data_IF_382230096438
#
_entry.id   IF_382230096438
#
_cell.length_a   1.000
_cell.length_b   1.000
_cell.length_c   1.000
_cell.angle_alpha   90.00
_cell.angle_beta   90.00
_cell.angle_gamma   90.00
#
_symmetry.space_group_name_H-M   'P 1'
#
loop_
_entity.id
_entity.type
_entity.pdbx_description
1 polymer ?
#
# COMPACT_ATOMS: atom_id res chain seq x y z
N UNK A 1 -12.33 10.30 -25.55
CA UNK A 1 -11.76 9.22 -24.50
C UNK A 1 -12.12 9.78 -23.17
N UNK A 2 -12.96 9.18 -22.23
CA UNK A 2 -13.32 9.64 -20.85
C UNK A 2 -12.07 9.55 -19.90
N UNK A 3 -11.33 10.21 -19.39
CA UNK A 3 -10.33 10.09 -18.67
C UNK A 3 -10.74 9.97 -17.51
N UNK A 4 -10.23 9.35 -16.59
CA UNK A 4 -10.49 8.51 -14.83
C UNK A 4 -9.79 9.56 -14.39
N UNK A 5 -9.98 10.21 -12.96
CA UNK A 5 -9.61 11.14 -12.45
C UNK A 5 -9.47 10.17 -10.54
N UNK A 6 -8.59 10.25 -10.10
CA UNK A 6 -8.04 9.22 -8.87
C UNK A 6 -7.84 10.60 -7.93
N UNK A 7 -8.44 10.64 -6.45
CA UNK A 7 -8.36 11.57 -5.61
C UNK A 7 -7.99 10.68 -4.86
N UNK A 8 -6.82 11.27 -3.64
CA UNK A 8 -7.05 10.81 -2.42
C UNK A 8 -7.18 11.72 -1.67
N UNK A 9 -8.55 11.16 -0.58
CA UNK A 9 -8.99 12.50 0.39
C UNK A 9 -8.29 11.59 2.13
N UNK A 10 -7.28 12.91 2.47
CA UNK A 10 -6.89 12.67 3.87
C UNK A 10 -7.36 13.76 4.58
N UNK A 11 -7.80 12.99 5.60
CA UNK A 11 -8.48 14.34 6.95
C UNK A 11 -7.66 15.02 7.15
N UNK A 12 -7.69 16.18 7.40
CA UNK A 12 -6.67 17.34 7.88
C UNK A 12 -6.72 17.28 8.98
N UNK A 13 -5.86 17.45 10.06
CA UNK A 13 -5.70 17.62 11.51
C UNK A 13 -6.08 16.40 12.18
N UNK A 14 -6.62 15.37 12.12
CA UNK A 14 -6.39 14.43 12.59
C UNK A 14 -5.60 13.17 12.33
N UNK A 15 -5.07 13.31 13.03
CA UNK A 15 -3.62 11.68 12.74
C UNK A 15 -4.20 10.49 12.55
N UNK A 16 -5.56 10.32 12.50
CA UNK A 16 -5.94 8.48 13.31
C UNK A 16 -6.90 8.98 12.50
N UNK A 17 -8.01 9.41 11.18
CA UNK A 17 -9.01 8.85 10.31
C UNK A 17 -8.72 8.29 9.03
N UNK A 18 -8.78 7.47 8.91
CA UNK A 18 -8.15 6.43 7.83
C UNK A 18 -8.40 7.31 6.58
N UNK A 19 -7.41 6.75 5.44
CA UNK A 19 -7.50 7.69 3.96
C UNK A 19 -8.27 7.36 3.19
N UNK A 20 -9.15 7.61 2.20
CA UNK A 20 -10.03 7.32 0.85
C UNK A 20 -9.38 7.22 -0.34
N UNK A 21 -9.59 6.43 -0.74
CA UNK A 21 -9.25 6.91 -2.21
C UNK A 21 -10.47 7.01 -3.41
N UNK A 22 -11.08 7.84 -4.13
CA UNK A 22 -12.45 8.08 -4.74
C UNK A 22 -11.67 8.07 -6.49
N UNK A 23 -12.53 7.62 -6.99
CA UNK A 23 -12.99 7.79 -8.67
C UNK A 23 -13.92 8.27 -9.25
N UNK A 24 -13.54 9.09 -10.55
CA UNK A 24 -14.75 9.98 -11.59
C UNK A 24 -14.46 9.65 -12.61
N UNK A 25 -15.18 9.53 -13.73
CA UNK A 25 -14.90 9.62 -14.91
C UNK A 25 -15.16 11.18 -15.08
N UNK A 26 -14.32 11.78 -15.96
CA UNK A 26 -14.25 13.66 -16.25
C UNK A 26 -15.72 13.77 -16.30
N UNK A 27 -16.19 12.98 -17.26
CA UNK A 27 -17.38 13.34 -18.26
C UNK A 27 -18.53 13.08 -17.19
N UNK A 28 -18.57 12.50 -15.77
CA UNK A 28 -19.52 12.51 -14.40
C UNK A 28 -19.14 13.26 -13.45
N UNK A 29 -19.69 13.67 -12.58
CA UNK A 29 -20.10 14.76 -11.60
C UNK A 29 -19.60 14.51 -10.21
N UNK A 30 -19.93 13.20 -9.76
CA UNK A 30 -20.00 12.64 -8.56
C UNK A 30 -18.45 11.78 -8.52
N UNK A 31 -17.97 11.52 -7.63
CA UNK A 31 -16.86 10.88 -7.10
C UNK A 31 -17.68 9.39 -6.35
N UNK A 32 -17.00 8.51 -7.05
CA UNK A 32 -17.00 7.08 -5.98
C UNK A 32 -15.96 6.49 -5.29
N UNK A 33 -16.59 5.95 -4.03
CA UNK A 33 -15.11 5.20 -3.55
C UNK A 33 -15.17 4.54 -4.17
N UNK A 34 -13.49 4.21 -4.18
CA UNK A 34 -12.85 2.76 -4.16
C UNK A 34 -13.03 1.56 -3.85
N UNK A 35 -13.76 0.73 -3.80
CA UNK A 35 -14.03 -0.19 -2.90
C UNK A 35 -15.17 -0.01 -1.92
N UNK A 36 -15.28 -1.15 -0.51
CA UNK A 36 -15.86 -0.47 0.44
C UNK A 36 -15.17 -0.70 1.74
N UNK A 37 -13.94 -0.35 2.06
CA UNK A 37 -13.28 -0.83 2.90
C UNK A 37 -13.63 -0.33 4.68
N UNK A 38 -13.53 -0.98 5.11
CA UNK A 38 -14.37 -1.03 6.84
C UNK A 38 -13.15 0.55 7.22
N UNK A 39 -14.69 1.01 8.22
CA UNK A 39 -13.95 2.17 8.84
C UNK A 39 -12.33 2.61 9.55
N UNK A 40 -11.92 1.33 10.12
CA UNK A 40 -10.72 1.61 10.60
C UNK A 40 -9.32 1.15 9.37
N UNK A 41 -9.78 0.99 7.98
CA UNK A 41 -9.00 1.03 6.98
C UNK A 41 -9.07 2.07 6.34
N UNK A 42 -7.67 2.63 6.34
CA UNK A 42 -6.81 3.28 5.51
C UNK A 42 -6.61 2.50 4.13
N UNK A 43 -6.43 3.45 2.58
CA UNK A 43 -6.14 3.05 1.20
C UNK A 43 -4.80 4.20 1.03
N UNK A 44 -4.22 4.23 0.98
CA UNK A 44 -2.49 4.92 1.38
C UNK A 44 -1.86 5.06 -0.24
N UNK A 45 -1.10 5.75 -0.44
CA UNK A 45 0.16 5.74 -1.32
C UNK A 45 -0.29 5.15 -2.89
N UNK A 46 -1.57 5.93 -3.31
CA UNK A 46 -1.69 5.06 -4.44
C UNK A 46 -0.57 5.90 -5.73
N UNK A 47 -0.65 4.70 -6.23
CA UNK A 47 0.79 4.49 -7.72
C UNK A 47 -0.11 3.94 -8.73
N UNK A 48 0.20 4.65 -9.85
CA UNK A 48 -0.19 4.28 -11.46
C UNK A 48 0.54 4.72 -12.57
N UNK A 49 0.83 3.62 -13.32
CA UNK A 49 0.94 3.80 -14.84
C UNK A 49 0.72 4.10 -15.84
N UNK A 50 1.28 4.65 -16.97
CA UNK A 50 0.83 5.13 -17.81
C UNK A 50 0.12 4.43 -19.10
N UNK A 51 0.74 2.76 -19.77
CA UNK A 51 0.56 2.11 -20.50
C UNK A 51 -0.89 1.26 -19.61
N UNK A 52 -1.36 1.21 -18.54
CA UNK A 52 -2.48 0.24 -17.28
C UNK A 52 -3.33 0.96 -17.23
N UNK A 53 -4.57 0.78 -17.25
CA UNK A 53 -5.66 1.63 -16.72
C UNK A 53 -5.90 1.69 -15.14
N UNK A 54 -4.88 1.05 -14.26
CA UNK A 54 -5.36 0.56 -13.04
C UNK A 54 -4.56 1.43 -12.05
N UNK A 55 -5.01 1.40 -10.86
CA UNK A 55 -4.23 2.02 -9.40
C UNK A 55 -3.54 0.93 -8.58
N UNK A 56 -2.61 0.99 -8.21
CA UNK A 56 -2.28 0.31 -6.81
C UNK A 56 -1.69 0.66 -6.10
N UNK A 57 -2.44 0.61 -4.45
CA UNK A 57 -2.40 1.15 -3.46
C UNK A 57 -2.34 0.57 -2.14
N UNK A 58 -1.53 0.67 -1.45
CA UNK A 58 -1.76 0.24 0.01
C UNK A 58 -2.64 0.26 0.98
N UNK A 59 -2.84 -0.58 1.87
CA UNK A 59 -4.04 -0.66 2.66
C UNK A 59 -3.46 -1.06 3.66
N UNK A 60 -3.08 -0.14 4.92
CA UNK A 60 -3.76 -0.27 6.76
C UNK A 60 -4.76 -0.31 7.64
N UNK A 61 -4.80 -1.33 8.19
CA UNK A 61 -5.90 -1.32 9.62
C UNK A 61 -5.03 -0.93 10.45
N UNK A 62 -6.14 0.37 11.19
CA UNK A 62 -6.28 0.98 12.66
C UNK A 62 -6.43 0.30 13.29
N UNK A 63 -5.41 -0.39 14.23
CA UNK A 63 -5.76 -1.19 15.12
C UNK A 63 -6.09 -0.66 17.10
N UNK A 64 -6.87 -0.44 17.63
CA UNK A 64 -6.84 0.44 19.38
C UNK A 64 -5.90 -0.65 19.53
N UNK A 65 -5.01 -0.69 20.61
CA UNK A 65 -3.58 -1.28 21.41
C UNK A 65 -3.54 -0.22 22.68
N UNK A 66 -4.27 -1.14 23.38
CA UNK A 66 -4.26 0.02 24.96
C UNK A 66 -4.95 1.40 25.09
N UNK A 67 -4.54 2.48 25.53
CA UNK A 67 -4.92 3.50 25.51
C UNK A 67 -4.42 4.11 24.09
N UNK A 68 -3.54 3.34 23.28
CA UNK A 68 -3.04 3.84 22.01
C UNK A 68 -3.55 3.48 20.91
N UNK A 69 -3.45 3.67 19.41
CA UNK A 69 -3.71 3.18 18.38
C UNK A 69 -2.44 2.78 17.63
N UNK A 70 -2.56 1.54 16.70
CA UNK A 70 -1.31 1.17 16.21
C UNK A 70 -1.47 0.75 14.63
N UNK A 71 -1.16 0.43 13.54
CA UNK A 71 -1.35 0.19 12.44
C UNK A 71 -1.18 -1.08 12.37
N UNK A 72 -1.88 -2.14 11.58
CA UNK A 72 -1.46 -3.31 10.77
C UNK A 72 -1.63 -3.49 9.19
N UNK A 73 -0.35 -3.70 8.38
CA UNK A 73 -0.43 -3.88 7.60
C UNK A 73 -1.33 -4.73 7.21
N UNK A 74 -2.69 -4.24 6.11
CA UNK A 74 -3.50 -5.70 5.56
C UNK A 74 -2.87 -6.16 4.05
N UNK A 75 -2.65 -4.97 3.03
CA UNK A 75 -2.46 -5.80 1.78
C UNK A 75 -2.23 -4.37 0.63
N UNK A 76 -1.76 -4.94 -0.21
CA UNK A 76 -1.77 -4.03 -1.35
C UNK A 76 -2.57 -4.39 -2.93
N UNK A 77 -3.49 -3.36 -3.39
CA UNK A 77 -4.59 -4.63 -3.75
C UNK A 77 -4.09 -3.66 -4.94
N UNK A 78 -4.84 -3.85 -6.25
CA UNK A 78 -4.82 -3.61 -7.74
C UNK A 78 -6.63 -3.10 -8.25
N UNK A 79 -7.11 -1.75 -8.26
CA UNK A 79 -7.76 -1.27 -8.98
C UNK A 79 -7.87 -0.73 -10.48
N UNK A 80 -8.44 -2.05 -11.56
CA UNK A 80 -8.78 -1.56 -12.58
C UNK A 80 -9.85 -0.48 -12.60
N UNK A 81 -8.90 0.62 -13.90
CA UNK A 81 -9.91 1.85 -13.59
C UNK A 81 -11.65 1.72 -15.21
N UNK A 82 -11.06 0.46 -15.77
CA UNK A 82 -11.94 0.77 -16.72
C UNK A 82 -13.42 -0.73 -16.20
N UNK A 83 -12.81 -1.82 -15.50
CA UNK A 83 -13.97 -3.00 -15.16
C UNK A 83 -13.94 -2.24 -13.83
N UNK A 84 -13.75 -1.49 -12.96
CA UNK A 84 -13.52 -1.53 -11.24
C UNK A 84 -13.76 -3.04 -10.84
N UNK A 85 -12.97 -3.36 -11.20
CA UNK A 85 -12.74 -4.37 -10.54
C UNK A 85 -11.36 -4.16 -9.34
N UNK A 86 -11.92 -4.67 -8.10
CA UNK A 86 -10.49 -4.76 -7.20
C UNK A 86 -10.04 -5.96 -6.62
N UNK A 87 -8.72 -6.05 -7.01
CA UNK A 87 -8.43 -7.26 -6.53
C UNK A 87 -6.67 -7.07 -5.56
N UNK A 88 -6.51 -8.15 -5.00
CA UNK A 88 -5.19 -8.40 -3.96
C UNK A 88 -4.46 -8.39 -4.58
N UNK A 89 -2.77 -7.77 -4.57
CA UNK A 89 -1.44 -8.32 -5.17
C UNK A 89 -1.19 -9.19 -4.44
N UNK A 90 -0.85 -8.08 -3.22
CA UNK A 90 -0.15 -9.26 -1.67
C UNK A 90 -0.76 -8.96 -0.50
N UNK A 91 -0.52 -9.83 0.10
CA UNK A 91 -0.85 -9.52 1.73
C UNK A 91 0.15 -9.74 2.93
N UNK A 92 -0.18 -9.70 4.39
CA UNK A 92 0.78 -10.46 5.05
C UNK A 92 1.10 -11.64 5.05
N UNK A 93 -0.04 -12.71 4.47
CA UNK A 93 -0.07 -13.89 4.47
C UNK A 93 0.45 -14.20 3.16
N UNK A 94 0.56 -13.10 1.93
CA UNK A 94 1.07 -13.56 1.01
C UNK A 94 2.31 -12.93 0.19
N UNK A 95 3.20 -11.97 1.19
CA UNK A 95 4.08 -11.36 0.71
C UNK A 95 5.53 -12.26 1.47
N UNK A 96 6.44 -12.59 0.00
CA UNK A 96 7.48 -13.69 -0.38
C UNK A 96 8.82 -12.13 0.14
N UNK A 97 9.20 -12.91 2.07
CA UNK A 97 10.30 -12.03 1.22
C UNK A 97 11.86 -12.74 1.48
N UNK A 98 12.82 -11.94 1.11
CA UNK A 98 14.16 -13.25 0.99
C UNK A 98 14.63 -14.07 2.42
N UNK A 99 14.54 -13.35 3.59
CA UNK A 99 15.10 -14.01 4.71
C UNK A 99 14.44 -14.40 5.66
N UNK A 100 14.94 -15.07 6.71
CA UNK A 100 13.92 -15.83 7.77
C UNK A 100 13.60 -14.21 8.65
N UNK A 101 12.17 -13.93 8.83
CA UNK A 101 12.03 -12.71 9.33
C UNK A 101 10.65 -12.80 10.52
N UNK A 102 10.54 -12.55 11.45
CA UNK A 102 9.11 -12.66 12.39
C UNK A 102 8.13 -11.83 11.97
N UNK A 103 8.17 -10.76 11.16
CA UNK A 103 7.14 -10.01 10.13
C UNK A 103 7.78 -9.01 9.62
N UNK A 104 7.10 -8.69 8.28
CA UNK A 104 7.40 -7.76 7.14
C UNK A 104 5.85 -7.00 7.00
N UNK A 105 5.92 -5.67 6.27
CA UNK A 105 4.71 -4.54 6.22
C UNK A 105 5.72 -3.70 4.85
N UNK A 106 4.68 -4.11 4.16
CA UNK A 106 4.67 -2.52 2.88
C UNK A 106 4.53 -1.08 3.87
N UNK A 107 5.44 -0.41 3.57
CA UNK A 107 5.27 1.10 4.81
C UNK A 107 4.36 1.75 3.31
N UNK A 108 4.91 2.16 2.29
CA UNK A 108 4.35 3.48 1.51
C UNK A 108 4.63 2.37 0.05
N UNK A 109 3.83 2.47 -1.08
CA UNK A 109 4.38 2.51 -2.71
C UNK A 109 4.84 3.71 -3.07
N UNK A 110 6.06 3.57 -3.47
CA UNK A 110 6.45 4.49 -4.26
C UNK A 110 6.38 4.80 -5.82
N UNK A 111 6.65 3.94 -6.65
CA UNK A 111 6.16 3.76 -8.22
C UNK A 111 5.73 2.57 -8.53
N UNK A 112 5.25 2.06 -10.19
CA UNK A 112 4.97 0.97 -10.45
C UNK A 112 5.59 1.34 -11.50
N UNK A 113 6.13 0.20 -12.45
CA UNK A 113 6.44 0.01 -13.71
C UNK A 113 5.78 0.02 -14.69
N UNK A 114 5.84 0.42 -16.14
CA UNK A 114 5.14 0.58 -17.31
C UNK A 114 4.18 -0.58 -17.83
N UNK A 115 5.19 -1.85 -17.54
CA UNK A 115 4.41 -2.90 -17.74
C UNK A 115 3.12 -3.64 -16.46
N UNK A 116 3.23 -2.75 -15.12
CA UNK A 116 2.61 -2.97 -14.25
C UNK A 116 2.82 -4.24 -13.82
N UNK A 117 4.52 -4.85 -13.38
CA UNK A 117 4.69 -6.16 -12.95
C UNK A 117 5.29 -5.74 -11.83
N UNK A 118 6.11 -4.54 -11.99
CA UNK A 118 6.75 -4.28 -10.66
C UNK A 118 6.83 -2.86 -9.95
N UNK A 119 6.62 -2.97 -8.81
CA UNK A 119 6.12 -1.84 -7.58
C UNK A 119 7.64 -1.73 -7.21
N UNK A 120 8.09 -0.39 -6.72
CA UNK A 120 8.77 -0.10 -5.49
C UNK A 120 8.04 0.29 -4.49
N UNK A 121 8.88 -0.15 -3.59
CA UNK A 121 7.95 0.13 -2.55
C UNK A 121 9.17 0.53 -1.32
N UNK A 122 8.62 1.05 -0.05
CA UNK A 122 9.00 1.06 1.28
C UNK A 122 8.89 0.07 2.32
N UNK A 123 9.52 -0.99 2.53
CA UNK A 123 9.49 -1.94 3.37
C UNK A 123 9.65 -1.87 4.74
N UNK A 124 8.90 -2.40 6.41
CA UNK A 124 9.99 -2.39 7.18
C UNK A 124 9.63 -4.28 7.32
N UNK A 125 11.08 -5.11 7.81
CA UNK A 125 11.12 -5.89 7.89
C UNK A 125 11.87 -6.36 9.67
N UNK A 126 10.94 -6.74 10.63
CA UNK A 126 11.37 -7.42 11.39
C UNK A 126 12.48 -8.49 11.79
N UNK A 127 12.96 -8.61 12.22
CA UNK A 127 14.62 -9.86 12.05
C UNK A 127 14.54 -9.83 13.64
N UNK A 128 14.50 -11.23 14.00
CA UNK A 128 14.64 -11.82 15.38
C UNK A 128 16.12 -11.64 15.85
N UNK A 129 16.03 -10.91 16.76
CA UNK A 129 17.68 -10.64 17.67
C UNK A 129 17.53 -11.52 18.71
N UNK A 130 18.59 -11.29 19.84
CA UNK A 130 18.91 -12.25 20.83
C UNK A 130 18.35 -10.95 22.11
N UNK A 131 17.78 -10.04 21.66
CA UNK A 131 17.24 -9.04 22.38
C UNK A 131 15.86 -8.16 22.10
N UNK A 132 15.08 -9.10 21.08
CA UNK A 132 13.96 -8.42 20.46
C UNK A 132 13.85 -8.39 19.58
N UNK A 133 12.89 -8.16 18.78
CA UNK A 133 13.05 -8.13 17.44
C UNK A 133 13.74 -6.52 17.27
N UNK A 134 14.03 -6.61 15.93
CA UNK A 134 14.68 -5.76 15.73
C UNK A 134 14.13 -5.45 13.85
N UNK A 135 13.58 -3.49 13.99
CA UNK A 135 13.15 -3.30 12.63
C UNK A 135 14.11 -2.51 11.67
N UNK A 136 14.56 -3.17 10.27
CA UNK A 136 14.77 -2.27 9.59
C UNK A 136 13.72 -2.11 8.38
N UNK A 137 14.11 -0.78 7.82
CA UNK A 137 13.31 -0.38 6.64
C UNK A 137 14.18 -0.31 5.47
N UNK A 138 13.85 -0.79 4.55
CA UNK A 138 14.28 -0.54 2.98
C UNK A 138 13.50 -0.17 2.00
N UNK A 139 14.02 0.31 0.66
CA UNK A 139 13.56 0.42 -0.32
C UNK A 139 13.60 -0.83 -1.52
N UNK A 140 12.34 -1.63 -1.32
CA UNK A 140 12.46 -2.45 -2.73
C UNK A 140 11.87 -2.82 -3.58
N UNK A 141 12.42 -4.04 -4.27
CA UNK A 141 11.51 -3.77 -5.48
C UNK A 141 10.38 -5.19 -5.25
N UNK A 142 9.30 -5.05 -5.37
CA UNK A 142 8.36 -6.49 -5.16
C UNK A 142 7.68 -6.59 -6.85
N UNK A 143 7.81 -8.21 -7.04
CA UNK A 143 7.22 -8.48 -8.16
C UNK A 143 6.01 -8.89 -7.73
N UNK A 144 5.00 -8.34 -8.71
CA UNK A 144 3.71 -8.57 -8.30
C UNK A 144 2.97 -9.78 -9.20
N UNK A 145 3.65 -10.58 -9.38
CA UNK A 145 3.29 -12.00 -10.24
C UNK A 145 3.69 -13.04 -9.22
N UNK A 146 4.94 -13.13 -8.97
CA UNK A 146 6.00 -13.84 -7.69
C UNK A 146 5.87 -13.49 -6.51
N UNK A 147 5.20 -12.28 -6.35
CA UNK A 147 4.99 -11.72 -4.81
C UNK A 147 6.40 -11.48 -4.17
N UNK A 148 7.16 -11.57 -4.75
CA UNK A 148 8.62 -11.66 -4.31
C UNK A 148 9.27 -10.07 -4.19
N UNK A 149 9.99 -9.99 -2.30
CA UNK A 149 10.55 -8.73 -2.25
C UNK A 149 12.44 -9.08 -2.73
N UNK A 150 12.72 -8.07 -3.38
CA UNK A 150 13.63 -7.86 -3.35
C UNK A 150 14.63 -6.31 -2.66
N UNK A 151 15.27 -6.28 -2.06
CA UNK A 151 15.94 -5.28 -1.16
C UNK A 151 16.68 -4.30 -1.99
N UNK A 152 16.57 -3.46 -2.44
CA UNK A 152 17.49 -2.89 -3.01
C UNK A 152 18.65 -1.52 -2.35
N UNK A 153 17.58 -1.27 -1.26
CA UNK A 153 19.04 -0.71 -0.06
C UNK A 153 18.15 -0.12 1.31
N UNK A 154 18.86 -0.14 2.07
CA UNK A 154 18.58 0.13 3.23
C UNK A 154 18.27 1.62 3.30
N UNK A 155 17.02 1.74 3.95
CA UNK A 155 16.51 3.15 4.45
C UNK A 155 16.82 3.45 6.10
N UNK A 156 17.69 4.59 5.79
CA UNK A 156 17.87 5.04 7.48
C UNK A 156 16.68 6.01 7.91
N UNK A 157 16.23 6.05 9.34
CA UNK A 157 16.30 7.15 9.55
C UNK A 157 14.59 7.50 8.87
N UNK A 158 14.22 6.63 8.48
CA UNK A 158 12.57 7.16 8.28
C UNK A 158 11.34 7.44 8.90
N UNK A 159 11.38 8.03 10.01
CA UNK A 159 10.60 8.96 11.00
C UNK A 159 11.15 9.90 11.44
N UNK A 160 11.67 11.06 10.94
CA UNK A 160 12.13 12.35 11.18
C UNK A 160 10.57 13.49 11.12
#
# INVERSE_FOLDING_TARGET
MSEVLIVELRAAGQQFLPTRLFMRRKDTESYEQIGNPARDVSYESPVTCEKQPRVVFNSFKLEKRGEGYGGDWAAVYAFNLHTKELTVCTSKDTLAVPERHTRAWISTLVSLSNDGQKLYVNVGIEKSAQSGGVVGYYLASLDLMDKKLELVCPLKDVFF
#
